data_IF_484954610845
#
_entry.id   IF_484954610845
#
_cell.length_a   1.000
_cell.length_b   1.000
_cell.length_c   1.000
_cell.angle_alpha   90.00
_cell.angle_beta   90.00
_cell.angle_gamma   90.00
#
_symmetry.space_group_name_H-M   'P 1'
#
loop_
_entity.id
_entity.type
_entity.pdbx_description
1 polymer ?
#
# COMPACT_ATOMS: atom_id res chain seq x y z
N UNK A 1 29.27 -9.97 1.94
CA UNK A 1 29.82 -8.65 1.86
C UNK A 1 28.97 -8.30 0.54
N UNK A 2 27.85 -7.81 0.71
CA UNK A 2 26.92 -7.61 -0.57
C UNK A 2 27.70 -6.60 -1.02
N UNK A 3 27.24 -6.52 -2.13
CA UNK A 3 28.03 -4.68 -2.83
C UNK A 3 26.11 -4.32 -2.80
N UNK A 4 26.45 -3.27 -2.50
CA UNK A 4 25.36 -2.17 -2.55
C UNK A 4 25.01 -1.60 -4.12
N UNK A 5 23.80 -2.25 -4.29
CA UNK A 5 23.04 -1.37 -5.73
C UNK A 5 23.01 -0.12 -5.94
N UNK A 6 23.88 0.88 -6.42
CA UNK A 6 24.18 2.07 -6.80
C UNK A 6 23.23 3.27 -5.73
N UNK A 7 23.20 3.24 -4.82
CA UNK A 7 22.67 3.94 -3.77
C UNK A 7 23.61 5.42 -4.44
N UNK A 8 23.08 6.48 -4.73
CA UNK A 8 23.49 7.80 -5.19
C UNK A 8 24.86 8.35 -3.93
N UNK A 9 25.57 8.77 -4.03
CA UNK A 9 26.78 9.50 -3.05
C UNK A 9 26.38 10.62 -2.36
N UNK A 10 27.52 11.37 -1.81
CA UNK A 10 27.09 12.63 -1.93
C UNK A 10 26.99 13.68 -2.74
N UNK A 11 28.05 13.62 -4.04
CA UNK A 11 27.81 14.54 -4.84
C UNK A 11 27.02 14.39 -5.56
N UNK A 12 25.87 12.79 -5.54
CA UNK A 12 24.60 13.35 -6.22
C UNK A 12 23.45 14.50 -5.63
N UNK A 13 23.98 14.71 -4.29
CA UNK A 13 22.95 15.24 -3.59
C UNK A 13 22.52 16.76 -4.38
N UNK A 14 23.56 17.58 -4.54
CA UNK A 14 23.62 18.75 -5.28
C UNK A 14 22.90 18.57 -6.55
N UNK A 15 23.02 17.74 -7.19
CA UNK A 15 22.09 17.22 -8.80
C UNK A 15 20.89 16.90 -8.07
N UNK A 16 20.67 15.64 -7.51
CA UNK A 16 19.23 15.05 -6.96
C UNK A 16 18.16 15.79 -5.81
N UNK A 17 19.09 16.64 -5.31
CA UNK A 17 17.77 17.04 -4.19
C UNK A 17 18.46 18.80 -3.66
N UNK A 18 19.54 19.05 -3.86
CA UNK A 18 19.38 20.81 -3.68
C UNK A 18 19.51 21.75 -4.60
N UNK A 19 19.09 21.16 -5.94
CA UNK A 19 19.12 21.79 -7.38
C UNK A 19 17.28 22.51 -7.43
N UNK A 20 16.78 22.18 -6.95
CA UNK A 20 15.16 22.11 -7.51
C UNK A 20 14.73 21.31 -7.98
N UNK A 21 15.50 20.38 -9.03
CA UNK A 21 15.03 19.95 -9.69
C UNK A 21 13.59 18.65 -9.38
N UNK A 22 13.56 18.29 -8.09
CA UNK A 22 12.84 17.38 -7.24
C UNK A 22 11.55 18.72 -7.19
N UNK A 23 11.32 19.95 -7.16
CA UNK A 23 10.08 21.33 -7.30
C UNK A 23 10.07 21.22 -8.71
N UNK A 24 11.10 20.83 -9.83
CA UNK A 24 10.83 21.18 -10.82
C UNK A 24 10.35 20.55 -11.67
N UNK A 25 10.35 18.88 -11.36
CA UNK A 25 9.47 17.78 -11.84
C UNK A 25 8.23 17.65 -11.59
N UNK A 26 8.12 18.03 -10.29
CA UNK A 26 6.53 18.07 -9.83
C UNK A 26 5.79 19.29 -10.33
N UNK A 27 6.17 20.55 -10.50
CA UNK A 27 6.12 21.59 -11.36
C UNK A 27 5.67 20.91 -12.41
N UNK A 28 6.55 20.47 -13.50
CA UNK A 28 6.04 20.18 -15.09
C UNK A 28 5.42 19.29 -15.46
N UNK A 29 5.23 18.34 -14.39
CA UNK A 29 3.81 17.12 -14.31
C UNK A 29 2.63 17.66 -13.80
N UNK A 30 2.59 18.88 -13.30
CA UNK A 30 1.16 19.22 -12.97
C UNK A 30 1.10 20.37 -14.20
N UNK A 31 1.49 21.41 -14.60
CA UNK A 31 1.78 21.95 -15.55
C UNK A 31 1.81 20.75 -16.78
N UNK A 32 1.80 19.77 -16.66
CA UNK A 32 1.31 18.91 -18.07
C UNK A 32 -0.13 18.62 -17.75
N UNK A 33 -0.69 18.08 -16.58
CA UNK A 33 -1.85 17.78 -16.12
C UNK A 33 -2.72 18.71 -16.47
N UNK A 34 -2.07 19.98 -16.26
CA UNK A 34 -3.28 21.13 -16.46
C UNK A 34 -3.54 21.41 -18.22
N UNK A 35 -2.35 21.53 -18.49
CA UNK A 35 -2.46 22.12 -20.30
C UNK A 35 -2.93 20.56 -20.90
N UNK A 36 -3.16 19.19 -20.68
CA UNK A 36 -4.07 18.09 -20.92
C UNK A 36 -4.96 17.46 -20.21
N UNK A 37 -5.39 18.56 -19.54
CA UNK A 37 -6.76 18.08 -18.78
C UNK A 37 -8.40 17.20 -19.45
N UNK A 38 -7.83 18.24 -20.85
CA UNK A 38 -9.31 17.58 -21.77
C UNK A 38 -9.37 16.59 -22.60
N UNK A 39 -7.85 16.31 -22.72
CA UNK A 39 -7.67 15.27 -23.45
C UNK A 39 -7.52 13.61 -22.39
N UNK A 40 -7.93 12.34 -23.04
CA UNK A 40 -8.21 11.31 -22.44
C UNK A 40 -7.20 10.33 -22.35
N UNK A 41 -6.28 10.81 -23.16
CA UNK A 41 -4.92 9.84 -23.46
C UNK A 41 -3.80 10.54 -22.98
N UNK A 42 -3.70 11.38 -22.03
CA UNK A 42 -2.41 12.43 -21.76
C UNK A 42 -1.40 11.73 -20.87
N UNK A 43 -2.18 10.65 -19.68
CA UNK A 43 -1.48 9.90 -19.43
C UNK A 43 -1.13 8.99 -19.45
N UNK A 44 -0.98 8.48 -20.63
CA UNK A 44 0.23 7.34 -21.10
C UNK A 44 1.00 7.67 -22.32
N UNK A 45 1.31 9.04 -22.47
CA UNK A 45 2.03 9.85 -23.30
C UNK A 45 3.47 9.47 -23.17
N UNK A 46 4.96 9.11 -23.55
CA UNK A 46 5.74 8.64 -22.92
C UNK A 46 6.39 10.13 -22.04
N UNK A 47 5.81 11.09 -21.95
CA UNK A 47 6.51 12.12 -21.68
C UNK A 47 5.74 12.47 -19.86
N UNK A 48 4.50 11.99 -20.02
CA UNK A 48 3.90 11.56 -19.02
C UNK A 48 4.36 10.59 -18.20
N UNK A 49 4.33 9.64 -18.59
CA UNK A 49 4.99 7.83 -18.19
C UNK A 49 6.89 8.27 -17.80
N UNK A 50 7.34 8.91 -18.14
CA UNK A 50 8.75 8.52 -18.07
C UNK A 50 8.81 10.28 -16.82
N UNK A 51 7.87 10.98 -16.57
CA UNK A 51 7.87 11.57 -15.68
C UNK A 51 7.24 11.24 -14.06
N UNK A 52 6.48 10.38 -14.12
CA UNK A 52 6.00 9.54 -13.36
C UNK A 52 6.54 8.62 -12.83
N UNK A 53 7.45 7.52 -13.72
CA UNK A 53 8.60 6.98 -13.45
C UNK A 53 10.05 7.70 -12.55
N UNK A 54 10.05 9.01 -13.18
CA UNK A 54 11.47 9.52 -12.40
C UNK A 54 10.75 9.80 -11.20
N UNK A 55 9.47 10.25 -11.08
CA UNK A 55 8.75 10.82 -9.54
C UNK A 55 8.75 9.70 -8.67
N UNK A 56 8.16 8.41 -8.92
CA UNK A 56 8.32 7.37 -8.21
C UNK A 56 9.68 6.92 -7.49
N UNK A 57 11.11 6.65 -8.67
CA UNK A 57 12.18 6.46 -7.73
C UNK A 57 12.87 7.83 -7.36
N UNK A 58 12.41 8.81 -7.26
CA UNK A 58 13.03 9.89 -6.05
C UNK A 58 12.44 9.81 -4.84
N UNK A 59 10.76 8.95 -5.14
CA UNK A 59 10.48 8.42 -3.32
C UNK A 59 11.47 7.18 -2.44
N UNK A 60 12.54 6.75 -3.69
CA UNK A 60 12.98 5.57 -2.98
C UNK A 60 14.65 6.19 -2.40
N UNK A 61 14.85 7.55 -2.82
CA UNK A 61 16.06 8.13 -2.05
C UNK A 61 16.19 8.00 -0.92
N UNK A 62 17.37 6.79 -0.50
CA UNK A 62 17.80 6.80 0.65
C UNK A 62 19.64 7.05 0.72
N UNK A 63 20.01 6.82 2.37
CA UNK A 63 21.57 6.64 2.69
C UNK A 63 22.30 8.15 2.74
N UNK A 64 23.69 7.59 1.97
CA UNK A 64 24.59 8.94 1.88
C UNK A 64 24.21 9.90 1.68
N UNK A 65 23.17 9.97 0.04
CA UNK A 65 22.98 11.28 -0.50
C UNK A 65 21.86 12.06 0.88
N UNK A 66 21.48 12.07 1.73
CA UNK A 66 21.34 12.66 2.88
C UNK A 66 22.54 12.94 3.95
N UNK A 67 22.36 14.47 4.29
CA UNK A 67 23.29 14.75 5.51
C UNK A 67 22.54 13.75 6.36
N UNK A 68 23.58 13.56 7.55
CA UNK A 68 23.67 13.38 9.13
C UNK A 68 22.73 14.31 9.73
N UNK A 69 21.78 14.40 9.15
CA UNK A 69 20.71 15.62 10.57
C UNK A 69 19.82 14.97 11.11
N UNK A 70 19.86 13.80 11.58
CA UNK A 70 18.81 13.01 12.25
C UNK A 70 17.29 12.41 11.23
N UNK A 71 17.89 12.53 9.75
CA UNK A 71 16.83 12.21 8.52
C UNK A 71 15.98 13.52 8.39
N UNK A 72 16.13 14.58 8.83
CA UNK A 72 15.01 15.39 8.50
C UNK A 72 15.09 15.79 7.34
N UNK A 73 16.52 16.08 6.49
CA UNK A 73 16.38 16.41 5.13
C UNK A 73 15.46 15.03 3.65
N UNK A 74 15.71 14.23 4.24
CA UNK A 74 14.97 13.13 3.74
C UNK A 74 13.91 12.93 4.01
N UNK A 75 13.06 13.26 5.64
CA UNK A 75 11.96 13.36 5.84
C UNK A 75 11.32 14.13 4.92
N UNK A 76 12.29 15.87 4.86
CA UNK A 76 11.06 16.84 3.69
C UNK A 76 11.31 15.83 2.38
N UNK A 77 11.95 15.55 2.26
CA UNK A 77 12.15 15.48 0.86
C UNK A 77 10.93 14.64 0.34
N UNK A 78 11.15 13.09 1.02
CA UNK A 78 9.67 12.42 0.93
C UNK A 78 8.53 13.14 1.05
N UNK A 79 7.88 13.89 2.13
CA UNK A 79 7.00 15.36 2.26
C UNK A 79 6.90 15.49 0.87
N UNK A 80 7.58 16.24 0.34
CA UNK A 80 7.48 16.72 -1.04
C UNK A 80 7.07 16.02 -2.09
N UNK A 81 7.85 14.51 -1.99
CA UNK A 81 7.18 13.65 -3.07
C UNK A 81 5.74 13.41 -2.89
N UNK A 82 5.50 13.05 -1.19
CA UNK A 82 3.92 12.54 -1.34
C UNK A 82 3.25 13.61 -1.79
N UNK A 83 3.29 14.87 -1.38
CA UNK A 83 2.65 16.05 -1.56
C UNK A 83 2.24 15.98 -3.20
N UNK A 84 3.32 15.48 -4.15
CA UNK A 84 3.19 15.35 -5.69
C UNK A 84 2.34 14.18 -5.94
N UNK A 85 2.08 13.67 -5.30
CA UNK A 85 1.44 12.22 -5.89
C UNK A 85 0.17 12.16 -5.47
N UNK A 86 0.02 12.65 -4.39
CA UNK A 86 -1.36 12.34 -3.51
C UNK A 86 -2.35 12.39 -4.16
N UNK A 87 -2.80 13.35 -5.21
CA UNK A 87 -3.52 13.31 -6.26
C UNK A 87 -3.56 12.54 -7.03
N UNK A 88 -2.89 11.59 -7.23
CA UNK A 88 -2.94 10.26 -7.96
C UNK A 88 -3.72 9.40 -7.22
N UNK A 89 -3.81 9.44 -6.30
CA UNK A 89 -4.31 8.19 -5.43
C UNK A 89 -5.90 8.88 -4.29
N UNK A 90 -5.89 9.94 -3.99
CA UNK A 90 -6.73 10.22 -3.25
C UNK A 90 -7.87 11.44 -3.72
N UNK A 91 -9.07 11.05 -3.35
CA UNK A 91 -9.80 10.16 -3.00
C UNK A 91 -9.65 9.05 -3.64
N UNK A 92 -9.39 7.65 -2.80
CA UNK A 92 -9.53 6.16 -3.26
C UNK A 92 -10.71 6.27 -4.19
N UNK A 93 -11.60 6.24 -3.85
CA UNK A 93 -13.51 6.08 -4.11
C UNK A 93 -13.50 6.83 -5.81
N UNK A 94 -13.32 7.74 -5.66
CA UNK A 94 -12.96 8.70 -6.88
C UNK A 94 -12.10 8.62 -7.99
N UNK A 95 -10.83 8.05 -7.52
CA UNK A 95 -10.00 7.72 -8.86
C UNK A 95 -10.86 6.33 -9.01
N UNK A 96 -10.89 5.15 -8.43
CA UNK A 96 -11.41 3.59 -8.71
C UNK A 96 -12.47 3.86 -9.67
N UNK A 97 -13.57 4.98 -9.27
CA UNK A 97 -14.48 5.33 -9.92
C UNK A 97 -14.49 6.35 -11.99
N UNK A 98 -13.32 6.98 -11.44
CA UNK A 98 -13.12 7.35 -12.66
C UNK A 98 -12.42 6.59 -13.66
N UNK A 99 -11.47 5.46 -13.15
CA UNK A 99 -10.97 4.27 -13.95
C UNK A 99 -12.27 3.78 -14.43
N UNK A 100 -12.66 3.02 -13.67
CA UNK A 100 -14.37 2.42 -14.12
C UNK A 100 -14.89 3.42 -15.28
N UNK A 101 -14.75 4.52 -15.56
CA UNK A 101 -15.07 4.91 -16.24
C UNK A 101 -14.49 5.10 -17.65
N UNK A 102 -13.61 4.62 -17.70
CA UNK A 102 -12.30 4.57 -18.37
C UNK A 102 -11.42 5.39 -18.86
N UNK A 103 -10.95 6.70 -17.67
CA UNK A 103 -9.93 6.99 -17.05
C UNK A 103 -8.84 6.22 -17.04
N UNK A 104 -7.02 6.70 -17.25
CA UNK A 104 -6.06 5.60 -17.48
C UNK A 104 -6.10 5.05 -15.83
N UNK A 105 -5.79 3.82 -15.63
CA UNK A 105 -5.04 3.75 -14.06
C UNK A 105 -3.43 3.69 -13.71
N UNK A 106 -3.44 4.25 -14.77
CA UNK A 106 -1.43 4.31 -14.77
C UNK A 106 -0.96 5.40 -13.85
N UNK A 107 -2.00 6.48 -13.27
CA UNK A 107 -1.58 7.37 -12.34
C UNK A 107 -1.86 6.46 -10.71
N UNK A 108 -2.64 6.12 -10.96
CA UNK A 108 -3.16 5.28 -9.48
C UNK A 108 -2.09 3.97 -9.17
N UNK A 109 -1.92 2.90 -10.21
CA UNK A 109 -0.69 2.22 -10.15
C UNK A 109 0.92 2.82 -9.43
N UNK A 110 1.10 3.86 -10.16
CA UNK A 110 2.54 4.95 -10.30
C UNK A 110 2.63 4.86 -8.36
N UNK A 111 1.22 5.90 -8.07
CA UNK A 111 1.03 6.37 -6.77
C UNK A 111 1.09 4.75 -5.73
N UNK A 112 0.50 3.57 -5.87
CA UNK A 112 0.63 2.60 -5.48
C UNK A 112 2.37 2.33 -5.05
N UNK A 113 2.93 2.48 -6.42
CA UNK A 113 4.49 2.17 -6.51
C UNK A 113 5.41 3.54 -5.82
N UNK A 114 5.18 4.52 -5.55
CA UNK A 114 5.68 5.35 -4.95
C UNK A 114 5.51 5.08 -3.34
N UNK A 115 4.19 4.78 -3.03
CA UNK A 115 3.78 4.46 -1.64
C UNK A 115 5.21 2.91 -1.10
N UNK A 116 4.59 2.12 -1.76
CA UNK A 116 5.66 1.19 -1.57
C UNK A 116 7.09 1.37 -1.68
N UNK A 117 7.72 2.27 -2.65
CA UNK A 117 9.11 3.01 -2.21
C UNK A 117 9.23 3.97 -1.11
N UNK A 118 8.77 4.79 -0.64
CA UNK A 118 8.75 5.44 0.54
C UNK A 118 8.46 4.57 1.48
N UNK A 119 7.88 3.58 1.54
CA UNK A 119 7.63 2.52 2.57
C UNK A 119 9.02 1.86 2.73
N UNK A 120 9.58 1.75 1.75
CA UNK A 120 11.22 0.84 1.88
C UNK A 120 12.13 1.62 2.65
N UNK A 121 12.37 3.01 2.75
CA UNK A 121 13.22 3.60 3.27
C UNK A 121 12.28 4.35 4.36
N UNK A 122 11.46 4.49 4.79
CA UNK A 122 11.03 4.82 6.01
C UNK A 122 10.45 4.28 7.08
N UNK A 123 10.32 3.73 8.67
CA UNK A 123 10.27 3.42 9.72
C UNK A 123 8.81 3.40 9.01
N UNK A 124 7.64 2.19 9.95
CA UNK A 124 6.04 2.61 9.72
C UNK A 124 5.81 3.55 10.61
N UNK A 125 6.36 4.74 11.79
CA UNK A 125 5.92 6.01 12.11
C UNK A 125 6.14 7.06 11.81
N UNK A 126 7.21 6.96 10.93
CA UNK A 126 7.49 7.86 9.87
C UNK A 126 6.61 7.91 8.91
N UNK A 127 6.43 6.43 8.42
CA UNK A 127 5.82 6.34 6.74
C UNK A 127 4.07 7.12 7.90
N UNK A 128 3.52 6.60 8.10
CA UNK A 128 2.41 7.40 8.76
C UNK A 128 2.21 8.93 8.66
N UNK A 129 3.31 9.18 9.57
CA UNK A 129 3.13 10.83 10.10
C UNK A 129 3.59 11.58 8.53
N UNK A 130 3.63 11.29 7.33
CA UNK A 130 4.58 12.09 6.49
C UNK A 130 3.36 12.49 5.76
N UNK A 131 1.58 11.86 5.62
CA UNK A 131 0.84 12.98 5.15
C UNK A 131 0.19 13.58 6.36
N UNK A 132 0.30 13.46 7.96
CA UNK A 132 0.08 14.01 8.50
C UNK A 132 0.05 15.45 8.94
N UNK A 133 1.16 15.88 8.20
CA UNK A 133 1.62 16.48 7.27
C UNK A 133 0.97 17.92 6.78
N UNK A 134 0.05 17.13 5.75
CA UNK A 134 -0.79 18.20 5.34
C UNK A 134 -1.80 17.91 4.93
N UNK A 135 -2.52 16.71 5.52
CA UNK A 135 -3.89 16.05 5.64
C UNK A 135 -4.48 15.66 7.44
N UNK A 136 -5.67 15.57 7.61
CA UNK A 136 -6.01 15.28 8.58
C UNK A 136 -5.89 13.83 8.99
N UNK A 137 -5.28 12.80 8.66
CA UNK A 137 -4.80 11.44 8.67
C UNK A 137 -3.66 11.35 7.72
N UNK A 138 -3.25 9.85 8.50
CA UNK A 138 -2.05 9.50 8.13
C UNK A 138 -1.90 8.58 6.86
N UNK A 139 -0.47 8.68 6.29
CA UNK A 139 -0.43 7.28 5.21
C UNK A 139 -0.85 5.91 5.45
N UNK A 140 -0.69 5.25 6.32
CA UNK A 140 -1.01 4.35 6.73
C UNK A 140 -2.79 4.56 6.79
N UNK A 141 -3.78 5.26 6.79
CA UNK A 141 -5.15 5.56 7.00
C UNK A 141 -4.91 5.74 4.60
N UNK A 142 -4.28 6.43 4.44
CA UNK A 142 -4.80 6.13 3.17
C UNK A 142 -4.39 4.73 1.95
N UNK A 143 -3.17 3.81 2.71
CA UNK A 143 -2.88 2.84 2.26
C UNK A 143 -3.86 1.73 2.73
N UNK A 144 -4.89 1.83 3.79
CA UNK A 144 -6.04 1.07 4.08
C UNK A 144 -7.05 1.46 3.13
N UNK A 145 -7.50 2.77 2.89
CA UNK A 145 -8.76 3.20 2.42
C UNK A 145 -8.42 2.44 0.56
N UNK A 146 -7.09 2.89 0.23
CA UNK A 146 -6.97 2.11 -1.30
C UNK A 146 -6.80 0.95 -1.39
N UNK A 147 -6.90 -0.26 -0.85
CA UNK A 147 -6.62 -1.55 -0.39
C UNK A 147 -8.20 -1.84 -0.43
N UNK A 148 -9.03 -0.86 0.55
CA UNK A 148 -10.86 -1.27 0.68
C UNK A 148 -11.24 -0.97 -0.76
N UNK A 149 -10.72 -0.27 -1.60
CA UNK A 149 -11.18 -0.03 -2.57
C UNK A 149 -10.81 -1.08 -3.91
N UNK A 150 -9.72 -1.45 -3.37
CA UNK A 150 -9.20 -2.31 -4.37
C UNK A 150 -9.76 -3.90 -4.36
N UNK A 151 -9.69 -4.06 -2.77
CA UNK A 151 -10.69 -5.35 -2.64
C UNK A 151 -12.27 -5.30 -3.13
N UNK A 152 -13.07 -3.95 -3.19
CA UNK A 152 -13.87 -3.68 -3.27
C UNK A 152 -14.42 -4.05 -5.10
N UNK A 153 -13.62 -3.58 -5.83
CA UNK A 153 -13.49 -3.89 -7.48
C UNK A 153 -13.18 -5.44 -7.77
N UNK A 154 -11.99 -5.80 -6.76
CA UNK A 154 -11.89 -7.34 -7.18
C UNK A 154 -13.40 -8.10 -7.26
N UNK A 155 -14.19 -7.90 -5.67
CA UNK A 155 -15.24 -8.49 -5.47
C UNK A 155 -16.44 -8.45 -6.72
N UNK A 156 -16.48 -6.84 -7.00
CA UNK A 156 -17.68 -6.61 -8.29
C UNK A 156 -17.27 -7.29 -9.63
N UNK A 157 -15.26 -7.39 -10.02
CA UNK A 157 -15.17 -7.68 -11.40
C UNK A 157 -14.80 -8.80 -11.22
N UNK A 158 -15.44 -10.39 -10.94
CA UNK A 158 -14.47 -11.31 -11.39
C UNK A 158 -14.35 -11.89 -12.26
N UNK A 159 -13.48 -11.49 -13.03
CA UNK A 159 -12.64 -11.32 -14.58
C UNK A 159 -11.58 -12.29 -14.58
N UNK A 160 -11.13 -13.68 -15.18
CA UNK A 160 -9.92 -13.97 -15.01
C UNK A 160 -8.94 -13.06 -15.56
N UNK A 161 -9.13 -12.24 -16.56
CA UNK A 161 -8.03 -10.97 -17.26
C UNK A 161 -7.75 -10.01 -15.90
N UNK A 162 -6.48 -9.95 -15.90
CA UNK A 162 -5.71 -8.74 -15.20
C UNK A 162 -6.16 -7.63 -15.23
N UNK A 163 -6.72 -7.20 -14.06
CA UNK A 163 -7.27 -5.40 -13.81
C UNK A 163 -6.60 -4.70 -13.38
N UNK A 164 -6.36 -3.86 -13.37
CA UNK A 164 -6.05 -2.36 -12.55
C UNK A 164 -5.84 -2.91 -11.12
N UNK A 165 -6.88 -3.62 -10.41
CA UNK A 165 -7.20 -3.76 -8.70
C UNK A 165 -6.09 -5.06 -8.46
N UNK A 166 -6.10 -6.27 -9.95
CA UNK A 166 -4.94 -7.04 -9.25
C UNK A 166 -3.50 -6.50 -9.23
N UNK A 167 -2.95 -5.55 -10.03
CA UNK A 167 -1.75 -5.08 -10.22
C UNK A 167 -1.57 -4.33 -8.95
N UNK A 168 -2.59 -3.76 -8.36
CA UNK A 168 -3.14 -2.78 -7.52
C UNK A 168 -2.97 -3.32 -6.07
N UNK A 169 -3.42 -4.59 -6.17
CA UNK A 169 -3.63 -5.81 -4.70
C UNK A 169 -2.32 -5.94 -4.71
N UNK A 170 -1.47 -6.55 -5.36
CA UNK A 170 -0.25 -7.02 -4.97
C UNK A 170 0.86 -6.11 -4.79
N UNK A 171 0.80 -4.34 -5.19
CA UNK A 171 1.78 -3.73 -4.66
C UNK A 171 1.74 -3.38 -3.29
N UNK A 172 0.09 -2.80 -3.40
CA UNK A 172 -0.26 -2.71 -1.80
C UNK A 172 0.25 -3.63 -0.80
N UNK A 173 -0.16 -4.85 -0.73
CA UNK A 173 -0.04 -5.99 0.31
C UNK A 173 1.65 -5.90 0.01
N UNK A 174 2.75 -5.85 -0.71
CA UNK A 174 4.12 -6.11 -0.89
C UNK A 174 4.48 -4.71 0.53
N UNK A 175 3.49 -3.23 0.29
CA UNK A 175 3.89 -2.02 1.03
C UNK A 175 3.33 -2.80 2.64
N UNK A 176 2.26 -2.95 2.49
CA UNK A 176 1.92 -4.03 4.24
C UNK A 176 2.90 -4.71 4.01
N UNK A 177 3.21 -5.60 3.79
CA UNK A 177 4.35 -6.70 3.90
C UNK A 177 5.74 -6.23 4.38
N UNK A 178 6.15 -5.01 3.74
CA UNK A 178 7.48 -3.94 4.12
C UNK A 178 7.13 -3.60 5.20
N UNK A 179 6.01 -2.97 5.53
CA UNK A 179 5.89 -1.82 6.65
C UNK A 179 5.96 -3.22 8.04
N UNK A 180 5.48 -4.55 7.60
CA UNK A 180 5.25 -5.73 8.98
C UNK A 180 6.62 -6.16 9.49
N UNK A 181 7.36 -6.90 8.42
CA UNK A 181 8.66 -7.13 8.50
C UNK A 181 9.76 -5.99 9.01
N UNK A 182 9.69 -4.42 8.98
CA UNK A 182 10.50 -3.59 9.83
C UNK A 182 10.30 -3.83 11.23
N UNK A 183 9.01 -3.82 11.99
CA UNK A 183 8.56 -4.22 13.01
C UNK A 183 8.99 -5.39 13.49
N UNK A 184 9.33 -6.18 13.12
CA UNK A 184 9.66 -7.57 13.21
C UNK A 184 11.10 -7.71 13.45
N UNK A 185 11.88 -7.17 12.29
CA UNK A 185 13.10 -6.96 12.67
C UNK A 185 13.65 -5.22 13.76
N UNK A 186 13.13 -5.20 13.82
CA UNK A 186 13.16 -3.61 15.07
C UNK A 186 13.16 -4.24 16.64
N UNK A 187 13.05 -5.22 16.79
CA UNK A 187 13.01 -6.20 18.42
C UNK A 187 12.41 -5.15 19.17
N UNK A 188 10.51 -4.64 19.32
CA UNK A 188 9.59 -3.84 19.83
C UNK A 188 10.30 -2.42 20.19
N UNK A 189 11.24 -1.96 19.09
CA UNK A 189 11.34 -0.30 19.00
C UNK A 189 10.50 0.45 18.24
N UNK A 190 9.91 -0.42 17.70
CA UNK A 190 8.73 0.59 16.43
C UNK A 190 7.34 -0.32 16.81
N UNK A 191 6.40 0.08 16.99
CA UNK A 191 4.81 -0.40 16.81
C UNK A 191 4.07 0.25 15.84
N UNK A 192 3.30 -0.47 15.07
CA UNK A 192 2.62 1.00 14.34
C UNK A 192 1.45 1.79 15.08
N UNK A 193 1.17 2.86 14.51
CA UNK A 193 0.30 4.20 15.51
C UNK A 193 -1.09 3.28 15.78
N UNK A 194 -1.30 3.28 16.41
CA UNK A 194 -3.23 2.84 17.17
C UNK A 194 -4.02 3.08 15.89
N UNK A 195 -4.15 4.19 15.14
CA UNK A 195 -4.62 3.85 13.42
C UNK A 195 -4.23 2.89 12.98
N UNK A 196 -3.18 2.77 12.60
CA UNK A 196 -2.73 1.61 11.81
C UNK A 196 -2.72 0.27 12.22
N UNK A 197 -2.95 0.33 13.75
CA UNK A 197 -2.95 -1.11 14.14
C UNK A 197 -5.12 -1.71 13.79
N UNK A 198 -5.61 -0.47 14.06
CA UNK A 198 -7.15 -0.94 13.51
C UNK A 198 -7.39 -0.93 11.82
N UNK A 199 -6.52 -0.48 11.50
CA UNK A 199 -6.39 -0.01 9.94
C UNK A 199 -5.99 -1.43 9.01
N UNK A 200 -5.19 -2.29 10.01
CA UNK A 200 -4.13 -3.18 9.30
C UNK A 200 -5.47 -4.86 9.78
N UNK A 201 -6.02 -4.27 10.81
CA UNK A 201 -6.84 -5.06 11.57
C UNK A 201 -8.02 -5.52 10.46
N UNK A 202 -8.79 -4.45 10.45
CA UNK A 202 -10.24 -4.04 9.41
C UNK A 202 -9.79 -4.40 8.06
N UNK A 203 -9.00 -4.04 7.50
CA UNK A 203 -8.25 -4.45 6.40
C UNK A 203 -8.33 -6.31 6.32
N UNK A 204 -7.31 -6.96 7.00
CA UNK A 204 -7.86 -8.39 7.40
C UNK A 204 -8.64 -9.02 7.10
N UNK A 205 -10.01 -8.76 8.17
CA UNK A 205 -10.84 -9.40 8.24
C UNK A 205 -11.83 -8.56 6.42
N UNK A 206 -11.91 -7.93 6.12
CA UNK A 206 -12.13 -7.95 4.62
C UNK A 206 -11.36 -8.48 3.52
N UNK A 207 -10.19 -8.68 3.79
CA UNK A 207 -9.67 -9.67 2.86
C UNK A 207 -10.27 -10.85 2.69
N UNK A 208 -10.04 -11.59 4.39
CA UNK A 208 -10.57 -12.75 4.51
C UNK A 208 -11.98 -12.97 4.12
N UNK A 209 -12.88 -12.00 4.35
CA UNK A 209 -14.41 -11.85 4.27
C UNK A 209 -14.63 -11.85 2.48
N UNK A 210 -13.76 -11.33 1.69
CA UNK A 210 -13.53 -11.41 0.51
C UNK A 210 -13.50 -12.76 -0.17
N UNK A 211 -12.03 -13.31 0.10
CA UNK A 211 -11.66 -14.40 -0.43
C UNK A 211 -12.94 -15.58 0.12
N UNK A 212 -13.21 -15.88 1.34
CA UNK A 212 -14.53 -16.60 1.87
C UNK A 212 -15.61 -16.33 0.89
N UNK A 213 -16.06 -15.00 0.55
CA UNK A 213 -17.24 -15.20 -0.70
C UNK A 213 -16.86 -15.63 -1.94
N UNK A 214 -15.36 -15.09 -2.37
CA UNK A 214 -15.02 -16.04 -3.79
C UNK A 214 -14.97 -17.43 -3.92
N UNK A 215 -14.55 -18.09 -2.55
CA UNK A 215 -14.85 -19.75 -2.51
C UNK A 215 -16.23 -20.18 -2.35
N UNK A 216 -16.86 -19.89 -1.83
CA UNK A 216 -18.13 -20.14 -1.31
C UNK A 216 -18.91 -19.66 -3.01
N UNK A 217 -18.66 -18.49 -3.62
CA UNK A 217 -19.58 -18.48 -4.91
C UNK A 217 -18.79 -19.65 -5.68
N UNK A 218 -17.54 -20.00 -5.95
CA UNK A 218 -17.10 -20.77 -6.51
C UNK A 218 -17.84 -22.47 -6.11
N UNK A 219 -18.11 -22.43 -4.79
CA UNK A 219 -18.00 -24.15 -4.62
C UNK A 219 -19.68 -24.33 -4.87
N UNK A 220 -20.28 -23.37 -5.54
CA UNK A 220 -21.75 -23.41 -5.85
C UNK A 220 -21.61 -23.57 -7.31
N UNK A 221 -20.65 -23.19 -7.94
CA UNK A 221 -21.17 -23.13 -9.47
C UNK A 221 -20.25 -24.52 -9.97
N UNK A 222 -19.99 -25.47 -9.40
CA UNK A 222 -19.42 -26.64 -9.88
C UNK A 222 -20.57 -27.45 -9.38
N UNK A 223 -21.55 -28.51 -9.88
CA UNK A 223 -22.10 -29.77 -10.19
C UNK A 223 -21.52 -30.98 -8.87
N UNK A 224 -20.51 -30.91 -8.15
CA UNK A 224 -19.51 -32.19 -7.64
C UNK A 224 -19.58 -31.71 -5.65
N UNK A 225 -20.28 -32.45 -5.18
CA UNK A 225 -20.40 -31.83 -3.83
C UNK A 225 -19.00 -32.51 -2.99
N UNK A 226 -17.92 -33.03 -3.84
CA UNK A 226 -17.10 -33.22 -3.22
C UNK A 226 -15.73 -32.50 -3.29
N UNK A 227 -15.70 -31.15 -4.13
CA UNK A 227 -15.09 -29.99 -3.70
C UNK A 227 -15.05 -28.90 -2.95
N UNK A 228 -16.07 -28.70 -2.71
CA UNK A 228 -16.60 -28.32 -1.44
C UNK A 228 -15.52 -28.18 -0.20
N UNK A 229 -15.55 -29.59 0.17
CA UNK A 229 -15.14 -29.56 2.00
C UNK A 229 -13.76 -29.62 1.56
N UNK A 230 -12.82 -30.00 0.00
CA UNK A 230 -11.60 -29.08 0.23
C UNK A 230 -11.14 -27.95 -0.32
N UNK A 231 -12.12 -27.08 -0.89
CA UNK A 231 -11.34 -25.38 -1.16
C UNK A 231 -11.83 -25.45 0.33
N UNK A 232 -13.22 -25.67 1.30
CA UNK A 232 -13.37 -24.33 2.68
C UNK A 232 -11.75 -25.43 3.70
N UNK A 233 -11.50 -26.53 3.43
CA UNK A 233 -10.20 -27.00 4.28
C UNK A 233 -9.10 -26.47 3.95
N UNK A 234 -9.29 -25.60 2.87
CA UNK A 234 -7.59 -25.21 1.74
C UNK A 234 -8.15 -23.44 2.74
N UNK A 235 -9.05 -22.85 2.38
CA UNK A 235 -9.57 -21.46 3.17
C UNK A 235 -9.01 -21.39 4.60
N UNK A 236 -9.61 -22.51 5.14
CA UNK A 236 -9.00 -22.47 7.03
C UNK A 236 -7.93 -22.37 7.12
N UNK A 237 -6.86 -23.63 6.15
CA UNK A 237 -5.47 -23.59 6.35
C UNK A 237 -4.91 -22.58 6.07
N UNK A 238 -5.20 -21.71 5.13
CA UNK A 238 -4.70 -20.73 4.88
C UNK A 238 -5.23 -19.47 6.13
N UNK A 239 -6.06 -19.21 6.81
CA UNK A 239 -6.71 -18.65 7.77
C UNK A 239 -5.71 -18.62 8.96
N UNK A 240 -5.83 -20.09 9.25
CA UNK A 240 -5.16 -20.63 10.42
C UNK A 240 -3.61 -20.48 10.64
N UNK A 241 -2.72 -20.38 9.37
CA UNK A 241 -1.69 -20.16 8.89
C UNK A 241 -1.21 -18.31 9.34
N UNK A 242 -2.34 -18.01 8.83
CA UNK A 242 -2.23 -16.45 8.86
C UNK A 242 -2.20 -15.74 10.51
N UNK A 243 -3.22 -16.59 11.20
CA UNK A 243 -3.64 -16.35 12.40
C UNK A 243 -2.47 -16.70 13.21
N UNK A 244 -1.67 -17.85 12.67
CA UNK A 244 -0.70 -18.10 13.89
C UNK A 244 0.35 -17.54 13.62
N UNK A 245 0.58 -16.89 12.45
CA UNK A 245 1.89 -16.03 11.72
C UNK A 245 1.91 -14.70 12.54
N UNK A 246 0.48 -14.07 12.97
CA UNK A 246 -0.04 -13.19 13.35
C UNK A 246 0.02 -13.32 15.34
N UNK A 247 -0.25 -14.44 15.53
CA UNK A 247 0.07 -14.96 16.54
C UNK A 247 1.51 -14.98 17.21
N UNK A 248 2.43 -15.61 15.94
CA UNK A 248 3.76 -15.73 17.11
C UNK A 248 4.04 -14.77 16.86
N UNK A 249 4.41 -13.11 16.48
CA UNK A 249 4.71 -12.10 16.28
C UNK A 249 4.35 -10.98 17.45
N UNK A 250 2.95 -11.89 17.93
CA UNK A 250 2.46 -10.32 18.65
C UNK A 250 2.90 -11.11 20.56
N UNK A 251 3.50 -11.83 20.83
CA UNK A 251 3.57 -13.13 22.74
C UNK A 251 4.54 -11.68 22.97
N UNK A 252 4.73 -10.50 22.95
CA UNK A 252 5.45 -9.60 23.06
C UNK A 252 5.11 -7.91 23.79
N UNK A 253 3.61 -8.14 23.32
CA UNK A 253 2.74 -6.17 23.25
C UNK A 253 2.06 -6.29 24.45
N UNK A 254 1.39 -5.31 25.11
CA UNK A 254 0.71 -4.86 26.46
C UNK A 254 -0.79 -5.56 26.19
N UNK A 255 -1.24 -6.06 27.31
CA UNK A 255 -2.54 -7.02 27.22
C UNK A 255 -3.73 -6.43 26.68
N UNK A 256 -3.42 -5.10 26.73
CA UNK A 256 -5.08 -4.26 25.90
C UNK A 256 -4.71 -3.98 24.41
N UNK A 257 -4.09 -4.13 24.25
CA UNK A 257 -3.90 -3.93 22.40
C UNK A 257 -3.39 -5.71 21.97
N UNK A 258 -2.94 -6.22 22.66
CA UNK A 258 -2.94 -7.79 22.02
C UNK A 258 -4.11 -8.15 22.46
N UNK A 259 -5.19 -7.78 23.17
CA UNK A 259 -6.31 -7.99 23.33
C UNK A 259 -7.57 -7.80 22.15
N UNK A 260 -6.93 -6.36 21.85
CA UNK A 260 -7.99 -5.87 20.27
C UNK A 260 -7.86 -6.54 19.34
N UNK A 261 -6.41 -6.53 18.14
CA UNK A 261 -5.76 -7.65 17.59
C UNK A 261 -6.61 -9.25 17.67
N UNK A 262 -5.95 -10.16 19.05
CA UNK A 262 -6.68 -11.34 18.73
C UNK A 262 -8.02 -11.68 18.96
N UNK A 263 -8.57 -10.78 19.71
CA UNK A 263 -9.86 -10.43 19.64
C UNK A 263 -10.82 -10.37 18.29
N UNK A 264 -10.01 -9.75 17.09
CA UNK A 264 -10.32 -8.98 16.03
C UNK A 264 -10.29 -10.51 15.14
N UNK A 265 -9.04 -11.20 15.40
CA UNK A 265 -8.91 -12.74 14.39
C UNK A 265 -9.65 -13.59 14.96
N UNK A 266 -10.10 -13.63 16.34
CA UNK A 266 -10.87 -14.90 17.13
C UNK A 266 -12.44 -14.47 16.82
N UNK A 267 -12.63 -13.15 16.59
CA UNK A 267 -13.86 -13.10 16.25
C UNK A 267 -14.30 -12.95 14.49
N UNK A 268 -12.87 -12.57 13.83
CA UNK A 268 -13.27 -13.26 12.78
C UNK A 268 -13.43 -14.98 12.38
N UNK A 269 -12.50 -15.69 12.81
CA UNK A 269 -12.86 -16.82 13.24
C UNK A 269 -13.86 -17.31 13.63
N UNK A 270 -14.55 -16.79 15.06
CA UNK A 270 -15.64 -17.21 14.99
C UNK A 270 -16.96 -17.28 14.20
N UNK A 271 -16.83 -15.64 13.53
CA UNK A 271 -18.28 -16.09 12.63
C UNK A 271 -17.77 -16.56 11.43
N UNK A 272 -16.15 -17.46 11.11
CA UNK A 272 -16.13 -18.12 9.93
C UNK A 272 -17.03 -20.19 10.97
N UNK A 273 -16.70 -19.85 12.20
CA UNK A 273 -17.48 -21.40 12.92
C UNK A 273 -19.40 -21.01 12.51
N UNK A 274 -19.79 -19.73 12.60
CA UNK A 274 -21.08 -20.02 12.54
C UNK A 274 -21.70 -19.87 10.94
N UNK A 275 -20.91 -19.87 10.13
CA UNK A 275 -21.64 -19.91 8.81
C UNK A 275 -21.11 -20.67 7.87
N UNK A 276 -20.41 -22.37 8.23
CA UNK A 276 -20.71 -23.38 7.29
C UNK A 276 -21.51 -24.21 8.32
#
# INVERSE_FOLDING_TARGET
MAAAVGCPGPVWRDVLISSGHVGWLLNFYTALRQKFSCEGYWLDCPLAVSARKLIVQFCSLTGTIFPSDSGEMQRQHLLQMLAGIVQWIEPPDAVSKAIKSGKSESELLDGCRALMSVATVTTPLVFDELLKSFRPYGTITLLSALMCEVIKDLMENRTEEETWSWVARDILLDTWTTLLMQLDASGHKHSLPPEGISAAANLFALIVESELRAASASAFNDEDEYDYLQASIAAMDEVEFLCSYCSGSYRGHNPSSQGTFLRACHEASSVIYISV
#
